data_IF_475449665773
#
_entry.id   IF_475449665773
#
_cell.length_a   1.000
_cell.length_b   1.000
_cell.length_c   1.000
_cell.angle_alpha   90.00
_cell.angle_beta   90.00
_cell.angle_gamma   90.00
#
_symmetry.space_group_name_H-M   'P 1'
#
loop_
_entity.id
_entity.type
_entity.pdbx_description
1 polymer ?
#
# COMPACT_ATOMS: atom_id res chain seq x y z
N UNK A 1 -61.18 -9.17 -3.09
CA UNK A 1 -61.61 -7.84 -2.95
C UNK A 1 -62.01 -7.92 -1.50
N UNK A 2 -61.59 -7.03 -0.44
CA UNK A 2 -61.04 -7.38 0.01
C UNK A 2 -60.68 -6.50 1.68
N UNK A 3 -59.80 -7.59 2.54
CA UNK A 3 -59.19 -6.93 3.98
C UNK A 3 -58.70 -7.67 4.69
N UNK A 4 -57.11 -7.91 4.90
CA UNK A 4 -55.84 -6.95 4.49
C UNK A 4 -56.12 -6.12 6.42
N UNK A 5 -55.33 -6.39 7.31
CA UNK A 5 -55.18 -5.83 8.19
C UNK A 5 -54.14 -5.85 8.78
N UNK A 6 -52.93 -4.84 8.35
CA UNK A 6 -51.18 -4.91 9.10
C UNK A 6 -51.43 -3.61 10.37
N UNK A 7 -50.99 -4.20 11.02
CA UNK A 7 -50.48 -2.78 12.65
C UNK A 7 -49.29 -3.31 13.01
N UNK A 8 -48.21 -2.60 12.19
CA UNK A 8 -47.80 -1.68 13.07
C UNK A 8 -47.12 -1.87 15.13
N UNK A 9 -45.52 -1.82 14.82
CA UNK A 9 -45.45 -1.73 15.94
C UNK A 9 -45.19 -0.19 17.04
N UNK A 10 -45.14 0.83 17.55
CA UNK A 10 -43.50 0.83 18.14
C UNK A 10 -43.59 0.74 19.44
N UNK A 11 -42.36 1.63 19.69
CA UNK A 11 -41.95 1.92 20.78
C UNK A 11 -40.59 1.56 22.00
N UNK A 12 -39.39 1.42 21.82
CA UNK A 12 -38.65 2.39 22.19
C UNK A 12 -38.74 2.85 23.35
N UNK A 13 -37.22 2.69 24.28
CA UNK A 13 -36.75 3.06 25.61
C UNK A 13 -35.06 3.31 25.66
N UNK A 14 -35.04 4.53 25.15
CA UNK A 14 -33.80 5.01 25.10
C UNK A 14 -33.26 5.40 26.70
N UNK A 15 -32.44 5.02 27.19
CA UNK A 15 -31.60 5.39 28.31
C UNK A 15 -30.38 6.07 27.76
N UNK A 16 -30.13 7.27 27.21
CA UNK A 16 -28.67 8.01 27.64
C UNK A 16 -28.47 8.14 29.03
N UNK A 17 -27.27 7.49 29.46
CA UNK A 17 -26.28 8.65 30.44
C UNK A 17 -25.30 9.11 30.34
N UNK A 18 -25.26 10.82 30.31
CA UNK A 18 -24.27 10.94 30.09
C UNK A 18 -23.09 11.56 31.58
N UNK A 19 -22.18 11.37 31.09
CA UNK A 19 -20.81 11.21 32.28
C UNK A 19 -19.86 12.15 31.52
N UNK A 20 -19.65 13.25 31.40
CA UNK A 20 -18.46 13.94 31.49
C UNK A 20 -17.96 15.13 32.98
N UNK A 21 -17.28 14.11 33.65
CA UNK A 21 -16.64 15.09 34.15
C UNK A 21 -15.14 14.43 35.10
N UNK A 22 -13.87 15.09 34.84
CA UNK A 22 -12.64 14.66 35.16
C UNK A 22 -12.28 13.79 36.46
N UNK A 23 -11.66 13.09 36.62
CA UNK A 23 -10.60 12.69 37.55
C UNK A 23 -9.31 11.92 37.11
N UNK A 24 -8.33 12.94 37.09
CA UNK A 24 -6.65 12.85 36.64
C UNK A 24 -5.89 12.00 37.48
N UNK A 25 -6.19 10.47 37.28
CA UNK A 25 -5.31 9.61 38.05
C UNK A 25 -4.72 8.28 37.61
N UNK A 26 -3.74 8.47 36.58
CA UNK A 26 -3.19 7.33 36.00
C UNK A 26 -2.71 6.67 37.04
N UNK A 27 -3.16 5.14 37.19
CA UNK A 27 -2.09 3.75 38.16
C UNK A 27 -1.09 3.74 36.93
N UNK A 28 0.18 4.10 36.85
CA UNK A 28 1.46 3.20 36.50
C UNK A 28 1.64 1.94 37.51
N UNK A 29 0.63 0.61 37.13
CA UNK A 29 0.56 -0.49 37.68
C UNK A 29 1.07 -1.52 36.77
N UNK A 30 2.75 -1.36 36.09
CA UNK A 30 2.89 -2.34 35.56
C UNK A 30 4.69 -2.07 35.27
N UNK A 31 5.21 -1.97 36.70
CA UNK A 31 6.97 -1.72 37.03
C UNK A 31 7.17 -2.14 37.68
N UNK A 32 6.86 -4.02 38.21
CA UNK A 32 7.82 -4.50 39.24
C UNK A 32 7.85 -6.00 39.32
N UNK A 33 8.14 -6.47 38.49
CA UNK A 33 8.44 -8.11 38.55
C UNK A 33 10.11 -8.26 37.89
N UNK A 34 11.09 -7.36 38.21
CA UNK A 34 12.37 -7.99 38.54
C UNK A 34 12.52 -8.90 39.48
N UNK A 35 13.03 -10.06 39.23
CA UNK A 35 13.05 -11.41 40.07
C UNK A 35 14.49 -11.19 40.27
N UNK A 36 14.78 -10.21 41.26
CA UNK A 36 16.08 -9.81 41.88
C UNK A 36 16.94 -11.48 42.11
N UNK A 37 17.75 -11.99 41.34
CA UNK A 37 18.46 -13.70 41.22
C UNK A 37 19.66 -13.36 42.61
N UNK A 38 19.68 -13.74 43.72
CA UNK A 38 20.71 -13.38 44.65
C UNK A 38 21.88 -14.25 43.68
N UNK A 39 22.98 -13.67 43.29
CA UNK A 39 23.92 -14.06 42.94
C UNK A 39 24.91 -14.53 44.44
N UNK A 40 24.77 -16.00 45.01
CA UNK A 40 25.69 -16.54 45.96
C UNK A 40 25.31 -17.42 46.89
N UNK A 41 25.33 -18.59 46.33
CA UNK A 41 25.09 -19.49 46.59
C UNK A 41 26.32 -20.86 46.27
N UNK A 42 27.04 -20.78 47.28
CA UNK A 42 28.08 -21.97 47.27
C UNK A 42 27.68 -23.03 46.88
N UNK A 43 28.12 -24.41 46.54
CA UNK A 43 28.17 -26.08 46.03
C UNK A 43 28.54 -26.56 47.15
N UNK A 44 26.87 -27.11 48.06
CA UNK A 44 26.91 -27.71 49.22
C UNK A 44 25.38 -28.74 48.74
N UNK A 45 25.37 -29.00 48.06
CA UNK A 45 23.81 -29.73 47.88
C UNK A 45 23.84 -30.80 46.60
N UNK A 46 25.38 -31.37 46.02
CA UNK A 46 25.19 -32.82 45.58
C UNK A 46 24.87 -34.06 46.79
N UNK A 47 25.15 -33.97 47.80
CA UNK A 47 24.64 -35.37 48.59
C UNK A 47 23.40 -35.36 48.60
N UNK A 48 22.36 -34.10 49.28
CA UNK A 48 20.82 -33.69 49.48
C UNK A 48 20.18 -33.82 48.39
N UNK A 49 20.48 -33.62 46.81
CA UNK A 49 19.78 -34.09 46.09
C UNK A 49 20.34 -35.81 45.22
N UNK A 50 21.37 -36.23 45.92
CA UNK A 50 21.25 -37.68 45.45
C UNK A 50 20.29 -38.60 46.32
N UNK A 51 20.21 -38.11 47.84
CA UNK A 51 19.59 -39.00 48.55
C UNK A 51 18.65 -38.88 48.29
N UNK A 52 17.97 -37.22 47.92
CA UNK A 52 16.11 -36.92 47.71
C UNK A 52 15.94 -37.85 46.04
N UNK A 53 16.64 -38.21 45.56
CA UNK A 53 16.83 -38.81 43.93
C UNK A 53 16.58 -39.87 44.78
N UNK A 54 17.29 -40.39 45.63
CA UNK A 54 16.87 -41.53 45.36
C UNK A 54 16.18 -42.28 46.57
N UNK A 55 15.60 -41.55 47.38
CA UNK A 55 14.25 -42.15 48.00
C UNK A 55 13.38 -41.82 47.50
N UNK A 56 13.08 -41.15 46.44
CA UNK A 56 12.09 -40.56 45.39
C UNK A 56 11.95 -41.58 44.54
N UNK A 57 13.02 -42.21 43.91
CA UNK A 57 13.01 -43.70 43.10
C UNK A 57 12.57 -44.91 43.57
N UNK A 58 12.76 -44.88 44.88
CA UNK A 58 12.47 -45.96 45.83
C UNK A 58 10.74 -45.88 45.97
N UNK A 59 10.43 -44.78 46.31
CA UNK A 59 9.09 -44.28 46.11
C UNK A 59 8.10 -44.71 45.12
N UNK A 60 8.77 -44.00 43.73
CA UNK A 60 8.15 -44.41 42.47
C UNK A 60 7.96 -45.92 42.70
N UNK A 61 9.07 -46.62 42.70
CA UNK A 61 9.27 -48.07 41.98
C UNK A 61 7.87 -48.74 43.32
N UNK A 62 7.73 -48.63 44.51
CA UNK A 62 6.90 -49.18 45.29
C UNK A 62 5.23 -48.50 44.43
N UNK A 63 5.21 -47.69 44.06
CA UNK A 63 4.04 -46.69 44.09
C UNK A 63 3.73 -47.31 42.01
N UNK A 64 4.79 -47.70 41.43
CA UNK A 64 4.40 -48.73 40.80
C UNK A 64 4.00 -49.99 40.33
N UNK A 65 4.44 -50.78 41.78
CA UNK A 65 4.41 -52.03 41.76
C UNK A 65 2.48 -51.65 42.20
N UNK A 66 2.35 -50.84 43.20
CA UNK A 66 1.32 -50.95 43.74
C UNK A 66 0.01 -50.25 42.31
N UNK A 67 0.58 -49.87 41.40
CA UNK A 67 -0.52 -49.20 40.28
C UNK A 67 -0.77 -50.28 39.75
N UNK A 68 0.26 -51.23 39.54
CA UNK A 68 0.49 -52.50 38.53
C UNK A 68 -0.47 -53.80 38.66
N UNK A 69 -0.80 -53.46 40.48
CA UNK A 69 -1.90 -54.61 40.88
C UNK A 69 -3.34 -54.06 40.89
N UNK A 70 -3.78 -52.70 41.23
CA UNK A 70 -4.47 -52.13 41.24
C UNK A 70 -4.75 -52.41 39.67
N UNK A 71 -4.16 -51.90 38.62
CA UNK A 71 -4.72 -52.30 37.20
C UNK A 71 -5.08 -53.52 36.67
N UNK A 72 -4.10 -54.62 37.26
CA UNK A 72 -4.21 -56.28 36.65
C UNK A 72 -5.47 -56.38 37.43
N UNK A 73 -5.94 -55.89 38.89
CA UNK A 73 -7.05 -56.44 39.43
C UNK A 73 -8.04 -55.87 39.05
N UNK A 74 -8.54 -54.33 38.37
CA UNK A 74 -9.38 -53.44 37.66
C UNK A 74 -9.82 -54.20 36.80
N UNK A 75 -8.55 -54.88 35.76
CA UNK A 75 -8.80 -55.80 34.61
C UNK A 75 -9.41 -56.96 34.62
N UNK A 76 -9.23 -57.71 35.44
CA UNK A 76 -9.50 -58.97 36.09
C UNK A 76 -10.98 -59.09 36.45
N UNK A 77 -11.76 -57.63 36.85
CA UNK A 77 -12.62 -57.24 37.24
C UNK A 77 -13.78 -57.31 36.32
N UNK A 78 -13.22 -56.62 35.55
CA UNK A 78 -14.12 -56.00 34.21
C UNK A 78 -13.95 -57.37 33.13
N UNK A 79 -12.99 -58.08 32.87
CA UNK A 79 -13.20 -59.52 32.37
C UNK A 79 -14.31 -60.64 32.86
N UNK A 80 -14.40 -60.36 34.81
CA UNK A 80 -15.51 -61.45 35.36
C UNK A 80 -16.77 -60.47 35.00
N UNK A 81 -17.36 -59.45 35.25
CA UNK A 81 -18.28 -58.55 34.71
C UNK A 81 -18.58 -58.48 33.25
N UNK A 82 -17.38 -58.67 32.23
CA UNK A 82 -18.11 -59.12 30.94
C UNK A 82 -18.32 -60.63 30.33
N UNK A 83 -17.30 -61.79 31.24
CA UNK A 83 -18.10 -62.81 31.02
C UNK A 83 -19.68 -63.21 31.65
N UNK A 84 -19.97 -62.04 32.88
CA UNK A 84 -21.07 -62.23 33.70
C UNK A 84 -22.02 -61.80 32.39
N UNK A 85 -21.86 -60.92 31.74
CA UNK A 85 -22.73 -60.28 30.65
C UNK A 85 -22.92 -60.98 29.79
N UNK A 86 -22.00 -61.87 29.15
CA UNK A 86 -22.06 -62.45 28.14
C UNK A 86 -22.81 -63.75 28.56
N UNK A 87 -22.74 -64.51 29.93
CA UNK A 87 -23.42 -65.19 29.91
C UNK A 87 -25.00 -65.05 30.00
N UNK A 88 -25.11 -63.67 31.04
CA UNK A 88 -26.51 -63.31 30.65
C UNK A 88 -27.37 -62.97 29.22
N UNK A 89 -26.34 -62.58 28.10
CA UNK A 89 -26.72 -62.55 27.14
C UNK A 89 -26.98 -63.66 25.96
N UNK A 90 -26.35 -64.73 26.69
CA UNK A 90 -26.88 -66.14 26.38
C UNK A 90 -28.02 -66.74 26.86
N UNK A 91 -28.12 -66.09 28.05
CA UNK A 91 -29.26 -66.78 28.73
C UNK A 91 -30.80 -65.62 28.29
N UNK A 92 -30.67 -64.53 28.02
CA UNK A 92 -31.76 -63.84 27.83
C UNK A 92 -31.83 -63.53 26.12
N UNK A 93 -32.96 -63.98 26.00
CA UNK A 93 -33.19 -63.48 24.53
C UNK A 93 -34.15 -62.65 24.48
N UNK A 94 -33.33 -61.09 24.82
CA UNK A 94 -34.24 -59.66 24.69
C UNK A 94 -34.11 -59.59 23.60
N UNK A 95 -35.95 -59.55 22.86
CA UNK A 95 -35.65 -58.83 21.67
C UNK A 95 -36.29 -57.49 21.91
N UNK A 96 -35.30 -56.13 21.26
CA UNK A 96 -36.00 -55.06 21.42
C UNK A 96 -36.85 -54.80 20.53
N UNK A 97 -37.69 -54.20 21.18
CA UNK A 97 -39.08 -54.07 20.15
C UNK A 97 -38.89 -52.68 18.91
N UNK A 98 -38.99 -53.22 17.93
CA UNK A 98 -38.78 -51.69 16.55
C UNK A 98 -39.73 -50.52 16.89
N UNK A 99 -39.26 -49.21 16.71
CA UNK A 99 -39.19 -47.82 17.56
C UNK A 99 -40.67 -47.65 16.64
N UNK A 100 -41.67 -48.29 17.00
CA UNK A 100 -43.21 -47.83 16.46
C UNK A 100 -43.81 -47.45 17.65
N UNK A 101 -44.95 -46.82 17.97
CA UNK A 101 -45.53 -46.75 19.03
C UNK A 101 -46.78 -47.48 19.45
N UNK A 102 -45.95 -48.46 19.63
CA UNK A 102 -46.72 -49.63 20.20
C UNK A 102 -46.44 -49.63 21.85
N UNK A 103 -47.74 -50.19 22.87
CA UNK A 103 -47.70 -50.13 23.97
C UNK A 103 -46.51 -51.11 24.64
N UNK A 104 -45.90 -51.66 23.92
CA UNK A 104 -45.02 -52.62 24.19
C UNK A 104 -43.40 -52.16 24.68
N UNK A 105 -43.59 -50.88 23.59
CA UNK A 105 -42.41 -49.69 23.59
C UNK A 105 -42.20 -49.42 25.25
N UNK A 106 -43.63 -48.37 25.16
CA UNK A 106 -44.02 -47.69 26.70
C UNK A 106 -43.14 -48.43 27.50
N UNK A 107 -43.86 -49.94 27.63
CA UNK A 107 -43.60 -50.48 28.79
C UNK A 107 -41.84 -50.91 29.12
N UNK A 108 -41.37 -51.53 28.10
CA UNK A 108 -40.31 -51.17 28.36
C UNK A 108 -39.18 -50.39 28.55
N UNK A 109 -39.64 -49.15 28.48
CA UNK A 109 -39.07 -47.71 28.56
C UNK A 109 -39.45 -47.70 29.79
N UNK A 110 -40.62 -47.54 30.81
CA UNK A 110 -41.18 -47.77 31.87
C UNK A 110 -40.34 -49.09 32.64
N UNK A 111 -39.79 -49.93 31.95
CA UNK A 111 -39.03 -51.01 32.68
C UNK A 111 -37.59 -50.04 32.81
N UNK A 112 -37.00 -49.50 31.86
CA UNK A 112 -35.74 -48.93 32.11
C UNK A 112 -35.79 -48.21 33.15
N UNK A 113 -36.84 -47.00 32.86
CA UNK A 113 -36.64 -46.22 33.97
C UNK A 113 -36.71 -46.50 35.24
N UNK A 114 -37.49 -47.63 35.66
CA UNK A 114 -37.83 -48.17 36.71
C UNK A 114 -36.14 -49.12 37.24
N UNK A 115 -35.43 -49.73 36.59
CA UNK A 115 -34.33 -50.33 36.54
C UNK A 115 -32.77 -48.51 36.48
N UNK A 116 -33.15 -48.17 35.81
CA UNK A 116 -32.21 -46.92 36.25
C UNK A 116 -32.47 -46.36 37.42
N UNK A 117 -33.52 -45.88 37.89
CA UNK A 117 -33.56 -45.65 39.39
C UNK A 117 -33.55 -45.96 39.97
N UNK A 118 -33.36 -47.92 40.60
CA UNK A 118 -32.72 -48.33 41.42
C UNK A 118 -31.46 -48.54 41.49
N UNK A 119 -30.59 -48.50 40.43
CA UNK A 119 -29.22 -48.88 39.69
C UNK A 119 -28.31 -47.37 40.33
N UNK A 120 -29.48 -45.96 40.19
CA UNK A 120 -28.72 -44.70 40.47
C UNK A 120 -28.59 -44.85 42.16
N UNK A 121 -29.82 -45.87 42.41
CA UNK A 121 -29.86 -45.89 44.39
C UNK A 121 -28.41 -46.15 44.84
N UNK A 122 -28.01 -47.42 44.07
CA UNK A 122 -27.18 -48.26 45.19
C UNK A 122 -25.89 -47.49 44.88
N UNK A 123 -25.26 -47.34 45.47
CA UNK A 123 -24.08 -47.13 46.20
C UNK A 123 -22.91 -47.75 44.92
N UNK A 124 -22.00 -46.53 44.54
CA UNK A 124 -21.04 -47.03 43.29
C UNK A 124 -20.06 -47.37 43.84
N UNK A 125 -19.27 -48.39 43.54
CA UNK A 125 -17.98 -49.54 43.39
C UNK A 125 -17.21 -48.26 43.35
N UNK A 126 -16.23 -47.82 45.01
CA UNK A 126 -15.47 -46.66 44.57
C UNK A 126 -14.41 -47.59 44.96
N UNK A 127 -13.41 -47.38 44.37
CA UNK A 127 -11.47 -48.20 44.51
C UNK A 127 -11.57 -47.85 46.14
N UNK A 128 -10.28 -48.46 46.76
CA UNK A 128 -10.06 -48.78 47.86
C UNK A 128 -9.30 -47.20 48.28
N UNK A 129 -9.47 -46.97 49.38
CA UNK A 129 -8.61 -45.53 50.03
C UNK A 129 -6.88 -45.63 49.51
N UNK A 130 -6.85 -47.01 49.42
CA UNK A 130 -5.11 -47.23 49.40
C UNK A 130 -4.95 -47.50 48.07
N UNK A 131 -5.90 -47.03 47.44
CA UNK A 131 -5.62 -47.29 45.77
C UNK A 131 -4.96 -46.17 45.37
N UNK A 132 -3.98 -45.90 44.29
CA UNK A 132 -3.10 -44.60 43.83
C UNK A 132 -4.65 -43.99 42.93
N UNK A 133 -5.57 -44.72 42.37
CA UNK A 133 -6.31 -44.18 41.27
C UNK A 133 -6.91 -42.62 42.10
N UNK A 134 -7.61 -42.74 42.70
CA UNK A 134 -8.10 -41.19 42.90
C UNK A 134 -6.85 -39.79 42.84
N UNK A 135 -5.56 -40.28 43.35
CA UNK A 135 -4.50 -39.34 43.01
C UNK A 135 -4.40 -39.07 41.41
N UNK A 136 -4.03 -40.31 41.31
CA UNK A 136 -3.91 -39.95 39.29
C UNK A 136 -4.80 -39.61 38.85
N UNK A 137 -6.26 -39.74 39.10
CA UNK A 137 -7.59 -38.92 38.69
C UNK A 137 -7.40 -37.47 38.91
N UNK A 138 -6.96 -37.19 40.17
CA UNK A 138 -6.75 -35.64 40.35
C UNK A 138 -5.56 -35.17 39.35
N UNK A 139 -4.81 -36.02 39.23
CA UNK A 139 -3.22 -35.72 38.53
C UNK A 139 -3.58 -35.22 37.27
N UNK A 140 -4.72 -36.33 36.71
CA UNK A 140 -5.29 -36.11 35.20
C UNK A 140 -6.22 -34.85 34.82
N UNK A 141 -7.04 -34.67 35.70
CA UNK A 141 -7.51 -33.83 35.82
C UNK A 141 -7.13 -32.31 36.02
N UNK A 142 -6.22 -32.22 37.08
CA UNK A 142 -5.39 -30.95 37.28
C UNK A 142 -4.42 -30.49 36.37
N UNK A 143 -3.72 -31.92 35.58
CA UNK A 143 -2.76 -31.14 34.26
C UNK A 143 -3.54 -30.77 32.94
N UNK A 144 -4.93 -31.38 32.95
CA UNK A 144 -5.62 -31.34 31.85
C UNK A 144 -6.51 -29.46 32.10
N UNK A 145 -6.71 -29.48 33.09
CA UNK A 145 -7.25 -28.11 33.27
C UNK A 145 -6.20 -27.17 33.04
N UNK A 146 -5.03 -27.24 33.96
CA UNK A 146 -3.32 -26.60 33.10
C UNK A 146 -3.76 -26.13 31.43
N UNK A 147 -3.45 -26.95 31.23
CA UNK A 147 -3.29 -27.01 29.61
C UNK A 147 -4.20 -26.27 29.22
N UNK A 148 -5.71 -26.57 29.21
CA UNK A 148 -6.77 -26.23 28.79
C UNK A 148 -6.76 -24.66 29.22
N UNK A 149 -6.39 -24.03 30.25
CA UNK A 149 -6.02 -23.13 30.88
C UNK A 149 -4.78 -21.93 30.37
N UNK A 150 -4.02 -22.71 29.83
CA UNK A 150 -2.73 -22.43 29.14
C UNK A 150 -2.78 -21.91 27.74
N UNK A 151 -4.19 -22.88 27.31
CA UNK A 151 -4.44 -22.49 25.66
C UNK A 151 -5.77 -21.21 25.75
N UNK A 152 -6.63 -21.08 26.85
CA UNK A 152 -7.38 -20.21 26.70
C UNK A 152 -6.56 -18.71 27.06
N UNK A 153 -5.21 -18.92 27.39
CA UNK A 153 -4.80 -17.15 28.09
C UNK A 153 -3.84 -17.02 26.84
N UNK A 154 -3.27 -18.48 25.51
CA UNK A 154 -2.72 -17.50 24.29
C UNK A 154 -3.77 -17.32 23.65
N UNK A 155 -5.09 -17.97 23.04
CA UNK A 155 -6.01 -17.34 22.90
C UNK A 155 -6.85 -16.46 23.11
N UNK A 156 -6.93 -16.32 24.56
CA UNK A 156 -7.54 -14.95 24.86
C UNK A 156 -6.32 -13.40 24.59
N UNK A 157 -5.14 -13.82 24.88
CA UNK A 157 -4.05 -12.96 24.67
C UNK A 157 -3.98 -12.61 23.14
N UNK A 158 -3.94 -13.18 22.38
CA UNK A 158 -3.92 -13.09 20.81
C UNK A 158 -4.80 -12.38 20.45
N UNK A 159 -6.04 -12.71 20.87
CA UNK A 159 -7.65 -11.59 20.55
C UNK A 159 -7.71 -10.23 20.84
N UNK A 160 -7.08 -10.02 22.56
CA UNK A 160 -6.07 -9.09 22.82
C UNK A 160 -5.64 -8.08 22.15
N UNK A 161 -4.74 -8.39 21.68
CA UNK A 161 -3.90 -8.08 20.94
C UNK A 161 -3.90 -7.63 19.30
N UNK A 162 -5.22 -8.35 19.19
CA UNK A 162 -5.90 -7.95 17.78
C UNK A 162 -7.04 -6.73 17.88
N UNK A 163 -7.51 -6.75 19.54
CA UNK A 163 -8.84 -6.24 19.62
C UNK A 163 -7.54 -4.21 19.66
N UNK A 164 -6.46 -4.59 20.41
CA UNK A 164 -5.75 -3.35 20.57
C UNK A 164 -5.30 -2.90 19.56
N UNK A 165 -4.72 -3.38 18.44
CA UNK A 165 -4.65 -2.95 17.42
C UNK A 165 -5.90 -2.56 16.39
N UNK A 166 -6.79 -3.07 16.59
CA UNK A 166 -7.73 -2.43 16.15
C UNK A 166 -8.47 -1.25 16.45
N UNK A 167 -8.33 -0.80 17.86
CA UNK A 167 -8.95 0.15 18.64
C UNK A 167 -8.11 1.66 18.46
N UNK A 168 -6.45 0.86 18.00
CA UNK A 168 -5.81 2.44 17.60
C UNK A 168 -5.83 2.63 16.60
N UNK A 169 -6.50 1.60 15.54
CA UNK A 169 -7.07 2.13 14.13
C UNK A 169 -8.13 2.95 14.11
N UNK A 170 -8.93 2.39 14.55
CA UNK A 170 -10.56 3.21 15.30
C UNK A 170 -9.97 4.87 15.21
N UNK A 171 -9.16 4.61 16.70
CA UNK A 171 -8.99 5.90 16.92
C UNK A 171 -8.37 7.01 15.85
N UNK A 172 -7.64 6.53 15.53
CA UNK A 172 -6.64 7.20 14.28
C UNK A 172 -8.03 7.34 13.06
N UNK A 173 -9.01 6.57 13.00
CA UNK A 173 -9.95 7.43 11.52
C UNK A 173 -10.97 8.14 12.01
N UNK A 174 -11.01 8.24 13.85
CA UNK A 174 -11.93 8.89 14.50
C UNK A 174 -11.23 10.47 13.70
N UNK A 175 -9.84 10.21 14.78
CA UNK A 175 -8.98 11.89 14.70
C UNK A 175 -9.28 12.51 13.11
N UNK A 176 -8.67 11.55 12.37
CA UNK A 176 -8.83 12.25 10.67
C UNK A 176 -10.53 12.37 10.12
N UNK A 177 -11.64 11.50 10.75
CA UNK A 177 -12.85 12.01 10.73
C UNK A 177 -12.95 13.61 11.28
N UNK A 178 -12.56 13.65 12.44
CA UNK A 178 -12.76 15.02 13.11
C UNK A 178 -12.16 15.63 12.59
N UNK A 179 -10.72 16.00 12.29
CA UNK A 179 -10.35 16.83 11.03
C UNK A 179 -10.86 17.48 9.39
N UNK A 180 -11.25 16.08 8.89
CA UNK A 180 -12.10 16.60 7.64
C UNK A 180 -13.29 17.50 7.89
N UNK A 181 -14.19 16.80 9.25
CA UNK A 181 -15.38 17.64 9.86
C UNK A 181 -14.78 19.17 9.90
N UNK A 182 -13.70 19.52 11.09
CA UNK A 182 -13.26 20.70 10.66
C UNK A 182 -12.60 21.44 9.76
N UNK A 183 -12.22 21.10 8.83
CA UNK A 183 -12.18 21.63 7.42
C UNK A 183 -13.25 21.64 6.79
N UNK A 184 -14.42 21.08 6.88
CA UNK A 184 -15.82 21.02 6.31
C UNK A 184 -16.08 22.49 6.56
N UNK A 185 -16.48 22.33 7.90
CA UNK A 185 -17.08 23.18 8.51
C UNK A 185 -16.63 24.84 8.29
N UNK A 186 -14.81 24.62 8.36
CA UNK A 186 -14.34 25.52 7.63
C UNK A 186 -14.25 26.37 6.64
N UNK A 187 -14.36 25.34 5.71
CA UNK A 187 -14.96 25.68 4.16
C UNK A 187 -16.19 25.91 3.67
N UNK A 188 -17.29 25.67 4.53
CA UNK A 188 -18.88 26.15 4.57
C UNK A 188 -19.13 27.32 4.96
N UNK A 189 -18.45 27.56 5.66
CA UNK A 189 -18.40 28.91 6.47
C UNK A 189 -17.50 30.09 5.46
N UNK A 190 -16.45 29.93 5.24
CA UNK A 190 -15.69 30.46 3.82
C UNK A 190 -16.55 30.33 2.62
N UNK A 191 -17.42 29.54 2.08
CA UNK A 191 -18.47 29.75 1.08
C UNK A 191 -19.48 30.51 1.63
N UNK A 192 -20.19 30.61 2.35
CA UNK A 192 -21.34 31.32 3.08
C UNK A 192 -20.65 32.72 2.88
N UNK A 193 -19.63 33.11 3.62
CA UNK A 193 -18.90 34.26 3.60
C UNK A 193 -18.30 34.78 2.06
N UNK A 194 -18.33 34.26 1.44
CA UNK A 194 -18.20 34.77 -0.22
C UNK A 194 -19.42 34.46 -0.73
N UNK A 195 -20.59 33.71 -0.27
CA UNK A 195 -21.73 34.07 -1.32
C UNK A 195 -22.76 35.28 -0.47
N UNK A 196 -22.28 35.94 0.71
CA UNK A 196 -22.57 36.94 1.37
C UNK A 196 -21.72 37.82 0.63
N UNK A 197 -20.69 38.12 0.67
CA UNK A 197 -19.97 39.38 -0.18
C UNK A 197 -20.52 39.50 -1.27
N UNK A 198 -21.02 38.04 -2.14
CA UNK A 198 -20.96 38.39 -3.15
C UNK A 198 -22.71 38.55 -3.66
N UNK A 199 -23.45 38.39 -2.91
CA UNK A 199 -24.74 38.93 -2.97
C UNK A 199 -25.26 39.98 -2.73
N UNK A 200 -24.00 41.06 -1.69
CA UNK A 200 -23.92 42.30 -1.09
C UNK A 200 -23.56 43.43 -2.50
N UNK A 201 -23.00 42.60 -3.74
CA UNK A 201 -22.40 43.32 -5.37
C UNK A 201 -23.45 43.83 -5.91
N UNK A 202 -23.30 45.04 -6.31
CA UNK A 202 -23.94 45.47 -7.09
C UNK A 202 -23.51 44.45 -9.09
N UNK A 203 -24.60 43.87 -9.83
CA UNK A 203 -24.02 43.74 -11.28
C UNK A 203 -22.98 44.37 -11.85
N UNK A 204 -23.00 45.23 -11.99
CA UNK A 204 -21.56 45.85 -12.37
C UNK A 204 -20.22 45.87 -11.72
N UNK A 205 -20.25 46.10 -10.36
CA UNK A 205 -19.27 45.55 -9.44
C UNK A 205 -18.60 44.20 -9.80
N UNK A 206 -19.85 43.16 -10.12
CA UNK A 206 -19.45 41.34 -10.34
C UNK A 206 -18.69 41.61 -12.34
N UNK A 207 -19.34 42.15 -12.76
CA UNK A 207 -18.68 42.56 -14.46
C UNK A 207 -17.72 42.92 -13.96
N UNK A 208 -16.99 44.11 -13.36
CA UNK A 208 -15.77 44.86 -13.18
C UNK A 208 -14.58 43.53 -12.30
N UNK A 209 -15.01 43.02 -11.59
CA UNK A 209 -14.02 41.94 -11.23
C UNK A 209 -14.09 40.74 -12.19
N UNK A 210 -14.82 39.88 -12.54
CA UNK A 210 -14.86 38.95 -13.47
C UNK A 210 -13.83 39.58 -14.76
N UNK A 211 -13.90 40.84 -15.26
CA UNK A 211 -12.90 41.26 -16.18
C UNK A 211 -11.35 41.36 -15.41
N UNK A 212 -10.98 41.73 -13.98
CA UNK A 212 -10.12 41.97 -13.64
C UNK A 212 -9.39 40.25 -13.15
N UNK A 213 -10.09 39.56 -12.75
CA UNK A 213 -9.88 38.13 -12.87
C UNK A 213 -9.35 37.46 -13.94
N UNK A 214 -10.18 37.70 -15.15
CA UNK A 214 -9.74 37.15 -16.15
C UNK A 214 -8.27 38.29 -16.79
N UNK A 215 -8.21 39.84 -16.64
CA UNK A 215 -6.22 40.10 -16.67
C UNK A 215 -5.49 39.54 -15.88
N UNK A 216 -5.88 38.94 -14.75
CA UNK A 216 -4.59 38.80 -13.60
C UNK A 216 -4.64 37.03 -14.64
N UNK A 217 -5.45 36.25 -14.94
CA UNK A 217 -5.26 34.74 -15.51
C UNK A 217 -3.98 34.93 -16.65
N UNK A 218 -5.01 36.31 -17.67
CA UNK A 218 -4.09 36.24 -18.74
C UNK A 218 -2.25 36.94 -18.26
N UNK A 219 -2.06 37.88 -17.41
CA UNK A 219 -0.94 38.02 -16.89
C UNK A 219 -0.46 37.10 -16.39
N UNK A 220 -0.96 35.82 -15.74
CA UNK A 220 -0.36 34.82 -15.43
C UNK A 220 0.06 33.80 -16.48
N UNK A 221 -0.91 33.80 -17.50
CA UNK A 221 -0.42 33.09 -18.33
C UNK A 221 0.65 33.22 -19.35
N UNK A 222 0.79 34.58 -19.08
CA UNK A 222 1.67 35.55 -19.94
C UNK A 222 3.01 35.57 -19.44
N UNK A 223 3.33 35.73 -18.19
CA UNK A 223 4.30 35.40 -17.47
C UNK A 223 4.76 33.79 -17.38
N UNK A 224 4.00 32.91 -17.39
CA UNK A 224 4.59 31.49 -17.29
C UNK A 224 4.71 31.06 -18.53
N UNK A 225 4.33 31.54 -19.78
CA UNK A 225 4.57 31.36 -20.77
C UNK A 225 6.28 32.38 -20.89
N UNK A 226 6.37 33.25 -20.90
CA UNK A 226 8.14 33.81 -20.60
C UNK A 226 8.77 33.35 -19.72
N UNK A 227 8.49 32.46 -19.05
CA UNK A 227 9.32 31.87 -18.13
C UNK A 227 9.50 30.69 -18.77
N UNK A 228 8.88 29.63 -19.41
CA UNK A 228 8.94 28.45 -20.12
C UNK A 228 9.29 28.96 -21.41
N UNK A 229 9.32 29.70 -22.06
CA UNK A 229 10.41 30.00 -23.33
C UNK A 229 11.64 30.57 -22.92
N UNK A 230 11.87 30.96 -21.93
CA UNK A 230 13.19 31.58 -21.22
C UNK A 230 14.06 29.80 -21.02
N UNK A 231 13.00 29.49 -19.91
CA UNK A 231 13.86 28.16 -19.75
C UNK A 231 14.17 26.88 -20.71
N UNK A 232 13.10 27.05 -22.13
CA UNK A 232 13.69 26.70 -23.28
C UNK A 232 14.91 27.03 -23.81
N UNK A 233 14.88 28.26 -24.02
CA UNK A 233 16.19 28.59 -24.56
C UNK A 233 17.13 28.66 -23.76
N UNK A 234 17.46 28.70 -22.60
CA UNK A 234 18.67 28.24 -21.61
C UNK A 234 19.02 27.15 -21.92
N UNK A 235 17.75 25.63 -21.97
CA UNK A 235 18.05 24.57 -22.00
C UNK A 235 18.66 24.30 -23.58
N UNK A 236 18.46 24.81 -24.68
CA UNK A 236 18.63 24.81 -26.14
C UNK A 236 20.03 24.89 -26.25
N UNK A 237 20.39 26.41 -25.04
CA UNK A 237 21.92 27.11 -25.34
C UNK A 237 23.38 26.17 -24.49
N UNK A 238 21.85 25.96 -23.23
CA UNK A 238 23.12 24.83 -22.48
C UNK A 238 23.34 23.71 -22.81
N UNK A 239 22.74 22.72 -23.52
CA UNK A 239 22.34 21.64 -23.81
C UNK A 239 22.15 20.74 -24.94
N UNK A 240 21.19 21.25 -25.97
CA UNK A 240 20.87 20.77 -27.05
C UNK A 240 21.62 21.45 -28.46
N UNK A 241 22.15 22.48 -28.25
CA UNK A 241 22.78 23.42 -29.35
C UNK A 241 24.22 22.22 -29.95
N UNK A 242 24.85 22.15 -28.55
CA UNK A 242 26.22 21.52 -29.13
C UNK A 242 26.08 19.85 -29.69
N UNK A 243 24.81 19.24 -28.97
CA UNK A 243 24.38 18.14 -29.64
C UNK A 243 24.00 18.06 -30.89
N UNK A 244 23.03 18.90 -31.37
CA UNK A 244 22.10 19.32 -33.14
C UNK A 244 23.79 19.75 -33.94
N UNK A 245 24.40 20.30 -33.09
CA UNK A 245 25.53 20.43 -34.14
C UNK A 245 26.77 19.49 -34.66
N UNK A 246 26.64 18.47 -33.39
CA UNK A 246 26.98 17.24 -33.71
C UNK A 246 26.49 16.24 -34.31
N UNK A 247 25.14 16.25 -34.18
CA UNK A 247 24.60 15.63 -35.22
C UNK A 247 24.95 15.98 -37.04
N UNK A 248 24.58 17.38 -37.18
CA UNK A 248 24.81 18.18 -38.51
C UNK A 248 26.39 17.71 -38.87
N UNK A 249 27.12 17.85 -38.05
CA UNK A 249 28.31 17.66 -38.22
C UNK A 249 28.49 16.18 -38.66
N UNK A 250 27.76 15.22 -38.87
CA UNK A 250 27.52 13.58 -38.80
C UNK A 250 28.18 13.09 -37.65
N UNK A 251 28.22 13.49 -36.59
CA UNK A 251 28.46 13.04 -35.19
C UNK A 251 27.21 12.08 -34.73
N UNK A 252 27.33 11.76 -33.43
CA UNK A 252 26.39 10.60 -32.77
C UNK A 252 25.08 11.58 -32.70
N UNK A 253 24.02 10.62 -33.00
CA UNK A 253 22.71 11.30 -33.10
C UNK A 253 22.45 12.16 -31.13
N UNK A 254 21.74 12.83 -31.15
CA UNK A 254 21.33 13.85 -30.24
C UNK A 254 20.34 12.31 -29.25
N UNK A 255 20.93 12.55 -28.23
CA UNK A 255 20.85 11.58 -26.95
C UNK A 255 21.60 10.32 -27.24
N UNK A 256 22.36 9.78 -27.86
CA UNK A 256 23.29 8.90 -28.17
C UNK A 256 24.64 8.61 -27.49
N UNK A 257 24.86 9.95 -27.18
CA UNK A 257 26.32 9.83 -26.52
C UNK A 257 25.57 11.64 -25.42
N UNK A 258 26.09 11.06 -24.29
CA UNK A 258 25.93 12.17 -23.02
C UNK A 258 26.97 13.05 -23.00
N UNK A 259 28.43 12.85 -23.51
CA UNK A 259 29.52 13.72 -23.14
C UNK A 259 29.93 14.02 -24.47
N UNK A 260 28.88 15.35 -25.25
CA UNK A 260 29.27 16.38 -26.68
C UNK A 260 29.64 17.92 -26.17
N UNK A 261 31.30 17.87 -25.77
CA UNK A 261 31.73 19.64 -25.48
C UNK A 261 32.00 20.02 -26.89
N UNK A 262 32.22 21.09 -26.81
CA UNK A 262 32.25 22.16 -27.88
C UNK A 262 34.06 21.61 -28.75
N UNK A 263 34.84 21.81 -27.32
CA UNK A 263 36.14 21.11 -28.15
C UNK A 263 35.81 19.79 -28.91
N UNK A 264 34.91 18.86 -28.89
CA UNK A 264 34.97 17.97 -29.63
C UNK A 264 34.23 18.11 -30.80
N UNK A 265 33.34 18.93 -30.79
CA UNK A 265 33.15 19.61 -32.29
C UNK A 265 34.19 20.20 -33.03
N UNK A 266 34.92 21.13 -32.50
CA UNK A 266 36.13 21.41 -33.20
C UNK A 266 36.52 20.27 -33.57
N UNK A 267 37.37 19.26 -33.10
CA UNK A 267 37.82 18.36 -33.81
C UNK A 267 37.29 17.57 -34.99
N UNK A 268 35.80 17.48 -34.87
CA UNK A 268 35.00 17.51 -35.88
C UNK A 268 34.41 15.78 -36.23
N UNK A 269 33.70 15.13 -37.01
CA UNK A 269 33.57 13.70 -36.78
C UNK A 269 33.99 13.17 -38.37
N UNK A 270 34.01 12.20 -38.24
CA UNK A 270 34.11 10.94 -39.83
C UNK A 270 32.94 10.85 -40.00
N UNK A 271 32.31 10.20 -41.37
CA UNK A 271 31.15 10.24 -41.48
C UNK A 271 30.70 8.52 -41.00
N UNK A 272 31.36 8.16 -40.06
CA UNK A 272 31.21 7.06 -39.22
C UNK A 272 30.85 7.72 -37.48
N UNK A 273 30.71 9.17 -37.28
CA UNK A 273 29.91 9.67 -36.59
C UNK A 273 31.38 9.28 -35.25
N UNK A 274 32.42 8.90 -35.79
CA UNK A 274 33.89 8.76 -34.64
C UNK A 274 34.65 10.41 -35.06
N UNK A 275 35.00 10.66 -33.40
CA UNK A 275 36.02 12.00 -33.46
C UNK A 275 36.54 11.45 -34.82
N UNK A 276 37.46 12.70 -35.41
CA UNK A 276 38.55 13.03 -35.88
C UNK A 276 40.19 13.16 -35.02
N UNK A 277 40.98 11.99 -35.10
CA UNK A 277 41.90 12.63 -34.64
C UNK A 277 42.66 14.20 -35.41
N UNK A 278 42.53 14.73 -34.63
CA UNK A 278 42.93 16.61 -34.98
C UNK A 278 44.71 16.20 -35.96
N UNK A 279 44.62 16.93 -37.01
CA UNK A 279 45.35 16.95 -37.96
C UNK A 279 45.28 18.07 -38.26
N UNK A 280 45.93 19.34 -37.02
CA UNK A 280 46.52 20.97 -37.72
C UNK A 280 45.69 21.57 -37.81
N UNK A 281 45.42 22.63 -37.60
CA UNK A 281 44.53 23.62 -37.36
C UNK A 281 44.97 24.90 -38.55
N UNK A 282 44.83 24.52 -39.38
CA UNK A 282 44.42 25.69 -40.26
C UNK A 282 43.27 25.32 -41.82
N UNK A 283 42.46 25.75 -41.14
CA UNK A 283 41.15 25.89 -42.54
C UNK A 283 39.73 26.77 -41.55
N UNK A 284 40.20 27.85 -40.47
CA UNK A 284 39.00 28.18 -39.96
C UNK A 284 38.12 29.27 -41.37
N UNK A 285 38.52 29.80 -42.41
CA UNK A 285 38.22 30.18 -43.33
C UNK A 285 37.25 28.79 -44.25
N UNK A 286 37.72 27.47 -44.27
CA UNK A 286 36.73 26.68 -45.02
C UNK A 286 35.32 26.12 -43.93
N UNK A 287 35.95 26.26 -42.37
CA UNK A 287 34.96 26.13 -41.42
C UNK A 287 33.75 27.07 -41.69
N UNK A 288 34.05 28.26 -41.53
CA UNK A 288 33.14 29.46 -41.76
C UNK A 288 32.16 28.94 -42.94
N UNK A 289 32.89 29.27 -43.82
CA UNK A 289 32.14 28.95 -45.45
C UNK A 289 31.23 27.73 -45.35
N UNK A 290 31.51 26.43 -44.54
CA UNK A 290 30.29 25.01 -44.15
C UNK A 290 29.80 25.57 -43.25
N UNK A 291 29.41 26.68 -42.50
CA UNK A 291 29.04 27.33 -41.12
C UNK A 291 27.97 27.76 -42.06
N UNK A 292 28.23 29.00 -43.20
CA UNK A 292 27.21 29.19 -43.73
C UNK A 292 26.59 29.03 -44.27
N UNK A 293 27.08 27.80 -45.03
CA UNK A 293 26.31 26.93 -46.26
C UNK A 293 25.56 25.76 -45.36
N UNK A 294 25.57 25.56 -44.14
CA UNK A 294 24.56 24.67 -43.58
C UNK A 294 23.52 25.81 -42.64
N UNK A 295 24.23 26.60 -41.69
CA UNK A 295 22.92 27.73 -40.75
C UNK A 295 23.10 28.96 -41.51
N UNK A 296 23.28 28.88 -42.89
CA UNK A 296 23.01 30.34 -43.46
C UNK A 296 23.81 31.52 -43.25
N UNK A 297 23.49 32.99 -43.58
CA UNK A 297 24.48 33.76 -43.07
C UNK A 297 24.20 34.50 -42.10
N UNK A 298 25.02 34.89 -40.96
CA UNK A 298 24.51 35.43 -40.11
C UNK A 298 23.64 36.46 -39.57
N UNK A 299 22.34 36.28 -38.83
CA UNK A 299 20.94 36.96 -38.24
C UNK A 299 21.93 38.65 -38.37
N UNK A 300 21.39 39.39 -38.48
CA UNK A 300 22.25 40.96 -38.25
C UNK A 300 21.41 41.79 -37.60
N UNK A 301 21.66 40.88 -36.25
CA UNK A 301 21.77 41.74 -35.08
C UNK A 301 22.14 42.88 -35.10
N UNK A 302 21.96 44.26 -35.27
CA UNK A 302 22.80 44.63 -35.53
C UNK A 302 23.75 45.16 -34.15
N UNK A 303 25.00 44.69 -34.38
CA UNK A 303 25.95 45.66 -33.91
C UNK A 303 27.77 45.00 -33.87
N UNK A 304 28.17 46.65 -34.64
CA UNK A 304 29.33 46.22 -35.88
C UNK A 304 30.71 45.93 -34.62
N UNK A 305 30.36 45.50 -33.32
CA UNK A 305 31.49 45.35 -32.84
C UNK A 305 32.21 44.19 -32.27
N UNK A 306 33.09 43.85 -33.28
CA UNK A 306 34.35 42.86 -32.67
C UNK A 306 33.47 41.29 -32.02
N UNK A 307 32.56 40.59 -32.96
CA UNK A 307 31.99 39.59 -31.67
C UNK A 307 33.02 38.27 -32.38
N UNK A 308 32.70 37.25 -31.45
CA UNK A 308 33.21 35.86 -31.50
C UNK A 308 33.09 35.04 -32.33
N UNK A 309 34.05 34.48 -33.18
CA UNK A 309 33.69 33.94 -34.50
C UNK A 309 32.40 32.69 -34.48
N UNK A 310 31.51 32.63 -35.36
CA UNK A 310 30.02 32.55 -35.71
C UNK A 310 30.27 30.58 -35.12
N UNK A 311 29.86 29.71 -34.05
CA UNK A 311 30.29 28.67 -33.35
C UNK A 311 28.87 27.78 -34.06
N UNK A 312 28.72 26.69 -34.50
CA UNK A 312 28.28 25.63 -34.55
C UNK A 312 27.36 25.55 -34.02
N UNK A 313 27.48 26.08 -32.49
CA UNK A 313 26.67 25.62 -31.61
C UNK A 313 25.52 26.65 -31.42
N UNK A 314 26.34 27.71 -31.64
CA UNK A 314 24.91 29.02 -31.76
C UNK A 314 24.05 28.55 -33.48
N UNK A 315 25.05 28.29 -33.94
CA UNK A 315 24.04 28.28 -35.36
C UNK A 315 22.83 27.36 -35.54
N UNK A 316 23.30 26.10 -34.51
CA UNK A 316 22.55 24.83 -34.20
C UNK A 316 21.33 25.74 -32.93
N UNK A 317 21.88 26.17 -32.58
CA UNK A 317 20.57 27.32 -31.31
C UNK A 317 19.93 27.89 -32.09
N UNK A 318 20.34 28.66 -32.82
CA UNK A 318 18.82 29.46 -34.02
C UNK A 318 18.60 28.69 -34.68
N UNK A 319 18.95 27.81 -35.31
CA UNK A 319 18.28 26.76 -36.33
C UNK A 319 17.01 26.60 -35.13
N UNK A 320 17.28 26.00 -34.12
CA UNK A 320 16.16 25.34 -33.61
C UNK A 320 15.03 26.37 -33.04
N UNK A 321 15.82 27.49 -32.08
CA UNK A 321 14.70 28.76 -32.48
C UNK A 321 13.90 29.11 -33.61
N UNK A 322 14.71 29.46 -34.24
CA UNK A 322 13.80 30.10 -35.61
C UNK A 322 12.52 29.12 -36.08
N UNK A 323 12.92 27.42 -36.02
CA UNK A 323 12.29 26.18 -36.09
C UNK A 323 11.27 26.44 -35.34
N UNK A 324 11.20 26.27 -33.86
CA UNK A 324 10.48 26.71 -33.12
C UNK A 324 9.16 27.36 -32.85
N UNK A 325 9.98 28.38 -32.90
CA UNK A 325 9.19 29.85 -33.04
C UNK A 325 8.06 29.77 -34.73
N UNK A 326 8.83 29.65 -35.75
CA UNK A 326 7.60 29.35 -36.86
C UNK A 326 6.74 28.43 -36.57
N UNK A 327 6.77 27.08 -35.87
CA UNK A 327 6.23 26.02 -35.52
C UNK A 327 4.90 26.62 -34.47
N UNK A 328 4.90 27.86 -33.64
CA UNK A 328 4.25 27.91 -32.47
C UNK A 328 3.22 29.03 -33.11
N UNK A 329 4.06 30.25 -33.92
CA UNK A 329 3.26 30.97 -35.16
C UNK A 329 1.99 30.32 -35.78
N UNK A 330 2.70 29.20 -36.59
CA UNK A 330 1.58 28.26 -37.52
C UNK A 330 0.56 28.39 -36.64
N UNK A 331 0.84 27.82 -35.37
CA UNK A 331 -0.32 26.98 -34.78
C UNK A 331 -1.23 27.65 -34.43
N UNK A 332 -0.60 28.80 -33.73
CA UNK A 332 -1.57 30.20 -33.30
C UNK A 332 -2.09 30.87 -34.43
N UNK A 333 -1.78 31.21 -35.88
CA UNK A 333 -2.25 31.24 -36.93
C UNK A 333 -3.38 30.38 -37.16
N UNK A 334 -3.41 29.27 -37.18
CA UNK A 334 -4.32 27.90 -37.30
C UNK A 334 -5.46 27.55 -36.94
N UNK A 335 -5.73 28.41 -35.52
CA UNK A 335 -6.73 28.94 -34.88
C UNK A 335 -7.30 27.39 -34.23
N UNK A 336 -6.34 26.18 -34.01
CA UNK A 336 -6.51 24.85 -33.33
C UNK A 336 -7.30 23.96 -34.39
N UNK A 337 -7.37 24.13 -35.35
CA UNK A 337 -8.48 23.29 -36.33
C UNK A 337 -7.98 23.41 -37.82
N UNK A 338 -7.29 23.13 -37.90
CA UNK A 338 -6.87 22.68 -39.77
C UNK A 338 -5.71 21.40 -39.71
N UNK A 339 -5.93 20.65 -40.91
CA UNK A 339 -4.79 19.79 -41.53
C UNK A 339 -3.43 20.74 -41.82
N UNK A 340 -3.55 22.02 -41.60
CA UNK A 340 -2.91 22.86 -42.61
C UNK A 340 -1.59 23.76 -41.84
N UNK A 341 -1.46 23.10 -40.45
CA UNK A 341 -0.16 24.20 -39.77
C UNK A 341 1.45 23.53 -40.45
N UNK A 342 1.72 23.36 -41.40
CA UNK A 342 3.02 22.80 -41.79
C UNK A 342 3.76 23.89 -42.12
N UNK A 343 4.84 23.87 -41.45
CA UNK A 343 5.68 24.94 -42.25
C UNK A 343 6.73 24.08 -43.06
N UNK A 344 6.89 24.79 -43.60
CA UNK A 344 8.35 24.36 -44.91
C UNK A 344 9.52 24.38 -44.45
N UNK A 345 9.80 23.27 -44.49
CA UNK A 345 11.78 22.93 -44.32
C UNK A 345 12.18 23.51 -45.90
N UNK A 346 13.33 24.16 -45.66
CA UNK A 346 14.81 24.51 -46.54
C UNK A 346 15.10 23.11 -46.79
N UNK A 347 15.79 22.23 -45.82
CA UNK A 347 16.53 20.88 -45.65
C UNK A 347 16.26 20.11 -44.72
N UNK A 348 16.62 18.96 -44.69
CA UNK A 348 16.55 18.18 -43.59
C UNK A 348 17.37 17.98 -42.42
N UNK A 349 16.99 19.02 -41.34
CA UNK A 349 17.93 19.44 -40.36
C UNK A 349 17.83 18.40 -39.14
N UNK A 350 18.88 18.33 -38.17
CA UNK A 350 19.02 17.66 -36.89
C UNK A 350 17.55 18.09 -36.02
N UNK A 351 17.79 19.63 -36.27
CA UNK A 351 16.41 20.36 -35.32
C UNK A 351 15.41 19.21 -35.85
N UNK A 352 14.50 19.45 -36.82
CA UNK A 352 13.26 18.61 -37.52
C UNK A 352 13.49 17.28 -37.22
N UNK A 353 14.64 16.49 -37.03
CA UNK A 353 14.55 15.08 -36.88
C UNK A 353 14.36 15.01 -35.39
N UNK A 354 15.02 15.97 -34.58
CA UNK A 354 14.78 15.79 -32.98
C UNK A 354 13.69 15.84 -33.03
N UNK A 355 13.32 16.59 -32.79
CA UNK A 355 11.43 17.20 -32.86
C UNK A 355 10.95 15.95 -33.55
N UNK A 356 11.18 15.30 -34.04
CA UNK A 356 9.82 14.05 -34.75
C UNK A 356 10.44 12.93 -33.85
N UNK A 357 11.68 13.19 -33.42
CA UNK A 357 12.02 12.15 -32.34
C UNK A 357 11.30 12.10 -31.25
N UNK A 358 11.59 13.59 -30.45
CA UNK A 358 11.04 13.80 -29.30
C UNK A 358 9.21 13.78 -29.04
N UNK A 359 8.79 13.31 -30.62
CA UNK A 359 7.62 13.74 -30.17
C UNK A 359 6.94 14.45 -30.27
N UNK A 360 7.37 15.99 -30.23
CA UNK A 360 7.24 17.61 -30.10
C UNK A 360 6.42 17.68 -31.54
N UNK A 361 6.93 16.97 -33.06
CA UNK A 361 6.35 17.13 -34.30
C UNK A 361 6.53 16.12 -34.88
N UNK A 362 5.67 16.26 -35.82
CA UNK A 362 5.04 14.76 -37.04
C UNK A 362 5.47 16.06 -38.66
N UNK A 363 6.21 14.97 -39.26
CA UNK A 363 6.00 15.53 -40.91
C UNK A 363 4.94 15.39 -41.67
N UNK A 364 4.66 15.86 -42.93
CA UNK A 364 3.71 15.49 -43.46
C UNK A 364 3.56 14.08 -44.20
N UNK A 365 2.38 13.35 -44.07
CA UNK A 365 2.76 11.74 -44.41
C UNK A 365 3.14 11.53 -45.78
N UNK A 366 2.93 12.32 -46.95
CA UNK A 366 3.55 12.44 -48.41
C UNK A 366 4.66 13.70 -48.43
N UNK A 367 5.36 14.14 -47.96
CA UNK A 367 6.03 15.65 -47.77
C UNK A 367 7.12 15.49 -46.71
N UNK A 368 7.84 15.23 -46.77
CA UNK A 368 9.54 15.03 -45.75
C UNK A 368 9.94 16.90 -45.80
N UNK A 369 9.57 17.72 -46.66
CA UNK A 369 9.48 18.84 -46.42
C UNK A 369 8.98 19.66 -45.30
N UNK A 370 7.97 18.99 -44.96
CA UNK A 370 6.71 19.85 -44.26
C UNK A 370 6.44 19.14 -43.14
N UNK A 371 6.53 19.92 -41.79
CA UNK A 371 6.57 20.13 -40.22
C UNK A 371 5.83 20.77 -39.52
N UNK A 372 4.47 19.70 -39.15
CA UNK A 372 4.09 20.43 -38.11
C UNK A 372 4.15 20.24 -36.22
N UNK A 373 3.58 21.25 -35.73
CA UNK A 373 3.72 20.69 -34.40
C UNK A 373 2.66 20.05 -34.05
N UNK A 374 2.74 18.81 -32.83
CA UNK A 374 1.98 18.23 -32.38
C UNK A 374 0.80 19.65 -31.49
N UNK A 375 -0.28 18.98 -31.73
CA UNK A 375 -1.37 19.93 -30.44
C UNK A 375 -1.15 19.67 -29.51
N UNK A 376 -1.10 19.85 -28.05
CA UNK A 376 -0.90 19.51 -26.79
C UNK A 376 -2.32 20.33 -25.82
N UNK A 377 -2.08 21.47 -26.58
CA UNK A 377 -4.23 22.35 -26.42
C UNK A 377 -5.20 21.93 -26.79
N UNK A 378 -5.42 21.16 -27.78
CA UNK A 378 -6.55 20.66 -28.24
C UNK A 378 -6.98 19.84 -27.06
N UNK A 379 -8.10 20.42 -26.70
CA UNK A 379 -9.30 19.35 -25.97
C UNK A 379 -9.95 18.47 -26.76
N UNK A 380 -10.17 17.26 -26.48
CA UNK A 380 -10.51 16.16 -27.27
C UNK A 380 -11.93 16.26 -26.44
N UNK A 381 -13.08 16.86 -26.63
CA UNK A 381 -14.29 16.30 -25.95
C UNK A 381 -14.45 14.78 -25.69
N UNK A 382 -13.90 13.88 -25.22
CA UNK A 382 -14.33 12.45 -24.98
C UNK A 382 -15.55 12.84 -23.38
#
# INVERSE_FOLDING_TARGET
MPAGSRAQAPLAFALAYDASQGINQRPHIYDSWKINCPSGMRPLATRQIMDDQEGTSRASEAYAARLDRTLKGLQARVKEQEAALEKLKITTTVKVPELDDSPAYLQHLRALKLAHETYTREEPVLPSPESPIPALLALRATKKVITETEECIAETTTTFAALEKRLAKEQADLKDARLMQSMMKSRIASLQNQIDKQSQKSPAQVAKELIRDLKQKQARYDNDTMKLIRDLNSFVDEHLAVMLAAEELGGPVVGEAPDVDESILEAGFNAQGKVRRSKSMKKDDQRQRRIDEIWGPRPQDGDEEESEPWSEKDGAAAEMRELTEQLLNSLVEAEGNGPGAYVDLSRESAAARFLVRSKAAQYHPKDARKLRLIDFGGEFES
#
